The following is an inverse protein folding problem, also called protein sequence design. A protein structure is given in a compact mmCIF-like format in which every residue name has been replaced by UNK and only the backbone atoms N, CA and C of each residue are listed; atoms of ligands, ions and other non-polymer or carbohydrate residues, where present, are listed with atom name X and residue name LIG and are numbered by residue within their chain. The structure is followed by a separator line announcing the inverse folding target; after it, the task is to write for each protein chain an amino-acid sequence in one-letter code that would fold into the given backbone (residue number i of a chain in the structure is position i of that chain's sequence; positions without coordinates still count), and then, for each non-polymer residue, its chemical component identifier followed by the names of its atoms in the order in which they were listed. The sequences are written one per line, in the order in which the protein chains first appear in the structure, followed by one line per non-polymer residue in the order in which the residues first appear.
data_IF_629113436989
#
_entry.id   IF_629113436989
#
_cell.length_a   1.000
_cell.length_b   1.000
_cell.length_c   1.000
_cell.angle_alpha   90.00
_cell.angle_beta   90.00
_cell.angle_gamma   90.00
#
_symmetry.space_group_name_H-M   'P 1'
#
loop_
_entity.id
_entity.type
_entity.pdbx_description
1 polymer ?
#
# COMPACT_ATOMS: atom_id res chain seq x y z
N UNK A 1 13.54 10.10 11.61
CA UNK A 1 12.55 9.37 10.56
C UNK A 1 12.70 8.01 9.90
N UNK A 2 12.00 7.39 9.21
CA UNK A 2 12.15 6.13 8.56
C UNK A 2 12.11 6.46 7.47
N UNK A 3 13.26 5.81 6.52
CA UNK A 3 13.20 5.92 5.08
C UNK A 3 12.97 4.52 4.70
N UNK A 4 12.41 4.29 3.46
CA UNK A 4 11.96 3.24 2.12
C UNK A 4 12.38 4.03 1.03
N UNK A 5 12.48 2.58 -0.03
CA UNK A 5 12.13 3.04 -1.12
C UNK A 5 11.17 2.14 -1.95
N UNK A 6 10.69 2.21 -2.92
CA UNK A 6 9.80 1.41 -3.30
C UNK A 6 10.68 0.67 -4.82
N UNK A 7 10.00 -1.01 -4.87
CA UNK A 7 10.55 -1.53 -5.60
C UNK A 7 10.04 -0.97 -7.31
N UNK A 8 8.76 -0.28 -7.17
CA UNK A 8 8.51 0.05 -8.55
C UNK A 8 9.17 0.38 -9.60
N UNK A 9 10.25 1.12 -9.62
CA UNK A 9 11.35 1.75 -10.51
C UNK A 9 12.57 0.42 -10.72
N UNK A 10 12.46 -0.19 -10.11
CA UNK A 10 13.82 -1.76 -10.11
C UNK A 10 12.75 -3.05 -10.52
N UNK A 11 12.02 -2.96 -11.57
CA UNK A 11 11.57 -4.25 -12.59
C UNK A 11 12.90 -5.34 -12.59
N UNK A 12 13.82 -5.03 -13.11
CA UNK A 12 15.03 -5.91 -13.60
C UNK A 12 15.78 -5.84 -12.24
N UNK A 13 15.49 -6.08 -10.76
CA UNK A 13 16.39 -6.38 -10.11
C UNK A 13 15.85 -7.79 -9.53
N UNK A 14 16.95 -8.74 -8.76
CA UNK A 14 16.06 -9.38 -7.85
C UNK A 14 15.55 -9.27 -6.71
N UNK A 15 15.18 -9.73 -5.87
CA UNK A 15 14.92 -9.36 -4.52
C UNK A 15 15.98 -9.67 -3.37
N UNK A 16 17.25 -10.58 -3.73
CA UNK A 16 18.48 -10.27 -2.93
C UNK A 16 19.06 -8.84 -3.14
N UNK A 17 19.22 -8.28 -4.61
CA UNK A 17 19.57 -7.27 -5.09
C UNK A 17 19.07 -6.33 -4.53
N UNK A 18 17.77 -5.97 -4.37
CA UNK A 18 16.88 -4.80 -3.52
C UNK A 18 17.41 -5.27 -1.83
N UNK A 19 17.22 -6.27 -1.37
CA UNK A 19 17.98 -6.21 0.11
C UNK A 19 19.27 -5.68 0.44
N UNK A 20 19.97 -6.38 -0.33
CA UNK A 20 21.61 -5.90 -0.22
C UNK A 20 21.41 -3.90 -0.63
N UNK A 21 20.79 -3.83 -1.45
CA UNK A 21 20.74 -2.31 -2.17
C UNK A 21 20.49 -1.76 -0.76
N UNK A 22 19.29 -2.11 0.00
CA UNK A 22 18.56 -1.07 1.41
C UNK A 22 19.57 -1.05 2.26
N UNK A 23 20.36 -2.44 2.42
CA UNK A 23 21.21 -2.20 3.99
C UNK A 23 22.22 -1.50 3.31
N UNK A 24 23.13 -1.52 2.02
CA UNK A 24 24.10 -0.43 1.41
C UNK A 24 23.80 1.20 1.54
N UNK A 25 22.36 1.27 1.04
CA UNK A 25 22.20 2.64 1.39
C UNK A 25 21.21 3.15 2.39
N UNK A 26 21.62 2.48 3.37
CA UNK A 26 21.04 2.61 5.17
C UNK A 26 19.13 2.69 4.73
N UNK A 27 18.60 2.36 4.30
CA UNK A 27 16.85 2.43 3.89
C UNK A 27 16.65 1.41 5.99
N UNK A 28 15.96 1.92 5.73
CA UNK A 28 14.78 1.13 6.89
C UNK A 28 13.49 0.13 6.62
N UNK A 29 13.50 0.12 5.12
CA UNK A 29 12.76 -0.45 4.28
C UNK A 29 12.77 -0.89 3.21
N UNK A 30 11.44 -1.27 2.27
CA UNK A 30 10.83 -1.73 1.28
C UNK A 30 9.86 -1.60 1.02
N UNK A 31 9.48 -0.81 -0.02
CA UNK A 31 7.71 -1.11 -0.58
C UNK A 31 7.87 -1.64 -1.36
N UNK A 32 6.89 -3.02 -1.52
CA UNK A 32 6.65 -3.66 -2.24
C UNK A 32 5.49 -3.31 -3.23
N UNK A 33 5.85 -3.15 -4.53
CA UNK A 33 4.81 -2.59 -5.64
C UNK A 33 4.32 -3.81 -6.18
N UNK A 34 3.31 -3.82 -6.86
CA UNK A 34 2.38 -5.34 -7.64
C UNK A 34 2.92 -6.70 -7.11
N UNK A 35 3.10 -6.99 -5.35
CA UNK A 35 3.81 -8.33 -5.48
C UNK A 35 3.44 -9.70 -6.37
N UNK A 36 1.86 -9.54 -6.12
CA UNK A 36 0.86 -10.75 -6.72
C UNK A 36 0.94 -11.12 -8.20
N UNK A 37 1.82 -9.84 -9.21
CA UNK A 37 2.02 -9.44 -10.46
C UNK A 37 3.17 -10.14 -10.82
N UNK A 38 4.28 -10.38 -10.47
CA UNK A 38 5.46 -10.89 -10.12
C UNK A 38 5.88 -12.47 -9.60
N UNK A 39 6.13 -13.40 -11.04
CA UNK A 39 6.39 -14.43 -10.37
C UNK A 39 7.73 -14.65 -10.01
N UNK A 40 8.97 -13.81 -9.94
CA UNK A 40 9.65 -13.91 -9.31
C UNK A 40 9.60 -13.31 -7.50
N UNK A 41 8.45 -12.98 -7.26
CA UNK A 41 7.75 -12.78 -6.42
C UNK A 41 7.11 -13.68 -5.10
N UNK A 42 6.12 -14.07 -6.16
CA UNK A 42 5.11 -15.27 -5.54
C UNK A 42 5.57 -16.79 -6.05
N UNK A 43 6.24 -17.26 -7.09
CA UNK A 43 6.28 -18.21 -7.48
C UNK A 43 6.80 -19.28 -6.53
N UNK A 44 7.12 -20.17 -6.99
CA UNK A 44 7.46 -21.65 -5.85
C UNK A 44 9.06 -21.43 -5.53
N UNK A 45 9.03 -20.90 -4.49
CA UNK A 45 10.65 -20.79 -3.72
C UNK A 45 10.63 -19.30 -3.97
N UNK A 46 10.27 -18.66 -4.08
CA UNK A 46 10.18 -17.23 -4.60
C UNK A 46 9.75 -16.45 -2.68
N UNK A 47 10.46 -15.41 -2.27
CA UNK A 47 10.37 -14.52 -1.42
C UNK A 47 9.33 -14.27 -0.77
N UNK A 48 7.81 -14.26 -1.13
CA UNK A 48 6.59 -13.77 -0.94
C UNK A 48 5.63 -15.32 -1.25
N UNK A 49 6.39 -15.94 -1.54
CA UNK A 49 5.36 -17.88 -1.80
C UNK A 49 4.95 -17.57 -0.53
N UNK A 50 3.68 -18.85 0.07
CA UNK A 50 3.17 -19.01 0.99
C UNK A 50 3.82 -19.54 1.98
N UNK A 51 5.21 -20.25 1.49
CA UNK A 51 5.69 -21.04 2.41
C UNK A 51 6.96 -20.43 2.85
N UNK A 52 7.02 -18.96 2.35
CA UNK A 52 8.21 -18.61 2.69
C UNK A 52 8.27 -16.95 2.96
N UNK A 53 7.49 -16.38 3.39
CA UNK A 53 6.84 -15.09 3.36
C UNK A 53 7.38 -14.67 5.14
N UNK A 54 7.44 -15.74 5.79
CA UNK A 54 7.80 -15.66 7.30
C UNK A 54 9.21 -15.80 7.64
N UNK A 55 9.89 -16.59 6.68
CA UNK A 55 11.16 -16.52 6.50
C UNK A 55 12.03 -15.20 5.91
N UNK A 56 11.34 -14.72 4.72
CA UNK A 56 11.52 -13.70 4.12
C UNK A 56 11.42 -12.24 4.80
N UNK A 57 10.10 -12.20 5.84
CA UNK A 57 9.85 -11.68 7.46
C UNK A 57 11.29 -11.36 8.08
N UNK A 58 11.45 -12.82 8.77
CA UNK A 58 12.48 -13.12 9.63
C UNK A 58 13.93 -12.48 8.84
N UNK A 59 14.38 -12.42 7.90
CA UNK A 59 15.95 -11.95 7.36
C UNK A 59 15.71 -10.70 6.75
N UNK A 60 14.42 -10.33 6.77
CA UNK A 60 14.56 -8.42 6.65
C UNK A 60 14.46 -7.77 7.92
N UNK A 61 13.82 -8.82 8.96
CA UNK A 61 14.08 -8.05 10.90
C UNK A 61 15.29 -8.24 10.81
N UNK A 62 15.88 -9.32 10.80
CA UNK A 62 17.92 -9.33 11.03
C UNK A 62 18.58 -8.58 10.66
N UNK A 63 18.48 -8.00 9.17
CA UNK A 63 18.72 -7.01 8.39
C UNK A 63 18.31 -5.42 9.62
N UNK A 64 17.37 -5.48 9.99
CA UNK A 64 17.00 -4.27 10.27
C UNK A 64 16.52 -3.30 9.63
N UNK A 65 15.29 -3.96 8.03
CA UNK A 65 14.58 -3.96 7.63
C UNK A 65 12.76 -4.11 7.47
N UNK A 66 12.40 -3.81 7.09
CA UNK A 66 11.13 -3.65 7.03
C UNK A 66 10.25 -4.12 5.67
N UNK A 67 9.00 -3.84 5.72
CA UNK A 67 8.15 -3.41 4.62
C UNK A 67 6.89 -3.31 5.28
N UNK A 68 7.17 -1.74 4.74
CA UNK A 68 6.08 -0.44 5.62
C UNK A 68 4.74 -0.80 4.94
N UNK A 69 4.79 -0.89 3.59
CA UNK A 69 3.62 -0.95 2.80
C UNK A 69 3.41 -2.05 1.24
N UNK A 70 2.56 -2.90 1.00
CA UNK A 70 2.54 -3.32 -0.32
C UNK A 70 1.45 -2.82 -1.01
N UNK A 71 2.21 -2.28 -1.26
CA UNK A 71 1.99 -0.90 -2.70
C UNK A 71 1.09 -2.30 -4.06
N UNK A 72 -0.26 -1.16 -4.55
CA UNK A 72 -0.49 -1.95 -5.71
C UNK A 72 -1.44 -0.71 -6.93
N UNK A 73 -1.01 -2.00 -7.71
CA UNK A 73 -1.43 -0.86 -9.04
C UNK A 73 -3.10 -1.23 -8.84
N UNK A 74 -3.91 -1.45 -8.20
CA UNK A 74 -5.45 -1.85 -8.06
C UNK A 74 -5.74 -0.28 -7.90
N UNK A 75 -7.11 -0.39 -8.44
CA UNK A 75 -7.82 1.01 -8.81
C UNK A 75 -8.82 0.45 -8.54
N UNK A 76 -9.43 0.54 -7.35
CA UNK A 76 -11.02 0.57 -6.56
C UNK A 76 -11.73 1.07 -7.38
N UNK A 77 -11.74 2.33 -7.86
CA UNK A 77 -12.78 3.02 -8.66
C UNK A 77 -13.04 2.54 -10.63
N UNK A 78 -12.06 1.49 -10.94
CA UNK A 78 -12.44 1.02 -12.32
C UNK A 78 -14.30 0.01 -12.39
N UNK A 79 -14.73 0.16 -11.05
CA UNK A 79 -15.50 -0.71 -11.20
C UNK A 79 -15.65 -2.31 -11.07
N UNK A 80 -14.26 -3.06 -11.70
CA UNK A 80 -13.92 -4.54 -11.05
C UNK A 80 -14.26 -4.55 -9.84
N UNK A 81 -14.36 -5.91 -9.17
CA UNK A 81 -14.29 -7.03 -8.27
C UNK A 81 -12.76 -7.35 -7.95
N UNK A 82 -12.22 -6.53 -6.85
CA UNK A 82 -11.14 -6.86 -6.70
C UNK A 82 -10.84 -7.51 -5.46
N UNK A 83 -11.85 -8.01 -4.96
CA UNK A 83 -11.84 -8.57 -3.53
C UNK A 83 -10.74 -10.01 -3.53
N UNK A 84 -10.91 -11.12 -4.13
CA UNK A 84 -9.87 -11.50 -4.04
C UNK A 84 -8.26 -11.38 -4.05
N UNK A 85 -7.97 -10.41 -5.22
CA UNK A 85 -6.70 -10.13 -4.94
C UNK A 85 -6.67 -9.20 -4.02
N UNK A 86 -7.02 -8.17 -3.51
CA UNK A 86 -7.02 -7.78 -2.10
C UNK A 86 -6.89 -8.20 -1.11
N UNK A 87 -8.06 -9.78 -0.59
CA UNK A 87 -7.66 -10.66 0.30
C UNK A 87 -6.45 -11.46 0.19
N UNK A 88 -5.97 -11.62 -1.05
CA UNK A 88 -4.45 -12.29 -0.97
C UNK A 88 -3.13 -11.58 -0.50
N UNK A 89 -3.31 -10.17 -1.17
CA UNK A 89 -2.51 -8.91 -0.48
C UNK A 89 -2.23 -9.07 0.68
N UNK A 90 -3.74 -8.79 1.52
CA UNK A 90 -3.88 -8.46 3.29
C UNK A 90 -3.32 -10.19 3.94
N UNK A 91 -3.08 -10.49 3.21
CA UNK A 91 -2.91 -12.11 4.19
C UNK A 91 -1.31 -12.19 3.81
N UNK A 92 -0.69 -11.60 2.79
CA UNK A 92 0.67 -11.20 2.52
C UNK A 92 1.15 -10.46 3.18
N UNK A 93 0.46 -8.87 3.51
CA UNK A 93 0.71 -8.00 4.25
C UNK A 93 0.96 -8.39 5.77
N UNK A 94 -0.04 -9.43 6.19
CA UNK A 94 0.12 -9.70 7.91
C UNK A 94 1.60 -11.21 7.90
N UNK A 95 1.54 -11.51 6.95
CA UNK A 95 2.45 -12.58 7.11
C UNK A 95 4.00 -11.74 7.12
N UNK A 96 4.29 -10.88 6.38
CA UNK A 96 5.50 -10.00 6.61
C UNK A 96 5.84 -8.72 7.02
N UNK A 97 4.20 -8.62 7.87
CA UNK A 97 4.12 -7.94 9.02
C UNK A 97 4.38 -5.79 8.55
N UNK A 98 3.85 -6.28 7.29
CA UNK A 98 3.55 -4.87 6.56
C UNK A 98 1.78 -3.87 7.50
N UNK A 99 2.47 -2.74 7.28
CA UNK A 99 1.45 -1.82 8.11
C UNK A 99 -0.46 -1.80 7.63
N UNK A 100 -0.13 -2.00 6.09
CA UNK A 100 -1.16 -2.26 5.11
C UNK A 100 -0.82 -2.55 3.54
N UNK A 101 -1.75 -2.67 2.80
CA UNK A 101 -1.91 -2.31 1.21
C UNK A 101 -2.64 -1.03 0.93
N UNK A 102 -1.81 -0.64 0.14
CA UNK A 102 -2.45 0.76 -0.66
C UNK A 102 -2.72 0.84 -1.76
N UNK A 103 -3.80 1.47 -2.39
CA UNK A 103 -4.81 1.11 -3.83
C UNK A 103 -4.84 2.75 -4.17
N UNK A 104 -5.34 2.59 -5.39
CA UNK A 104 -5.72 4.05 -6.08
C UNK A 104 -7.05 4.02 -6.50
N UNK A 105 -7.90 5.53 -6.87
CA UNK A 105 -9.29 5.90 -7.24
C UNK A 105 -8.63 6.21 -8.57
N UNK A 106 -8.19 6.32 -9.39
CA UNK A 106 -7.78 7.15 -10.69
C UNK A 106 -8.85 6.74 -11.76
N UNK A 107 -9.60 6.00 -11.99
CA UNK A 107 -10.68 6.01 -13.31
C UNK A 107 -12.26 6.73 -12.52
N UNK A 108 -11.91 7.22 -11.44
CA UNK A 108 -12.53 8.08 -11.08
C UNK A 108 -14.29 7.90 -10.65
N UNK A 109 -14.83 6.75 -10.25
CA UNK A 109 -15.99 6.52 -10.12
C UNK A 109 -16.07 5.91 -8.64
N UNK A 110 -16.29 7.05 -7.90
CA UNK A 110 -16.68 7.01 -6.38
C UNK A 110 -17.18 6.42 -5.45
N UNK A 111 -18.66 6.19 -6.33
CA UNK A 111 -19.61 4.66 -5.86
C UNK A 111 -18.74 3.41 -6.43
N UNK A 112 -18.06 3.07 -7.18
CA UNK A 112 -16.87 1.63 -7.54
C UNK A 112 -16.30 1.64 -6.18
N UNK A 113 -15.63 2.73 -6.09
CA UNK A 113 -14.55 2.90 -4.61
C UNK A 113 -15.03 2.58 -3.38
N UNK A 114 -16.18 3.24 -3.40
CA UNK A 114 -17.19 2.65 -2.45
C UNK A 114 -17.42 1.29 -2.04
N UNK A 115 -17.97 0.53 -2.87
CA UNK A 115 -18.59 -0.45 -2.84
C UNK A 115 -17.05 -1.16 -2.95
N UNK A 116 -15.97 -1.37 -3.38
CA UNK A 116 -14.55 -1.88 -3.55
C UNK A 116 -14.61 -2.17 -1.89
N UNK A 117 -14.46 -0.93 -1.00
CA UNK A 117 -14.14 -0.64 -0.01
C UNK A 117 -15.10 -1.18 1.43
N UNK A 118 -16.49 -1.77 0.85
CA UNK A 118 -17.53 -2.02 1.62
C UNK A 118 -17.29 -3.42 2.06
N UNK A 119 -16.59 -3.67 0.46
CA UNK A 119 -16.40 -5.50 0.27
C UNK A 119 -15.29 -5.75 1.11
N UNK A 120 -14.36 -5.17 1.29
CA UNK A 120 -13.01 -5.72 1.39
C UNK A 120 -12.63 -4.71 3.26
N UNK A 121 -13.18 -4.13 3.62
CA UNK A 121 -13.14 -3.51 5.28
C UNK A 121 -13.04 -4.51 5.76
N UNK A 122 -14.18 -5.20 5.88
CA UNK A 122 -14.75 -6.40 7.25
C UNK A 122 -13.41 -7.23 7.40
N UNK A 123 -12.69 -8.09 5.90
CA UNK A 123 -11.43 -8.22 6.15
C UNK A 123 -10.19 -8.32 6.66
N UNK A 124 -10.01 -7.14 6.23
CA UNK A 124 -8.83 -6.17 6.54
C UNK A 124 -8.65 -5.71 8.20
N UNK A 125 -10.07 -5.76 8.70
CA UNK A 125 -10.22 -5.54 10.16
C UNK A 125 -9.93 -6.82 10.75
N UNK A 126 -10.40 -7.73 10.24
CA UNK A 126 -10.49 -9.05 10.84
C UNK A 126 -8.81 -9.53 10.88
N UNK A 127 -7.81 -9.24 10.02
CA UNK A 127 -6.64 -9.19 9.92
C UNK A 127 -5.34 -8.18 10.54
N UNK A 128 -6.25 -7.35 10.83
CA UNK A 128 -5.62 -5.92 11.77
C UNK A 128 -4.53 -5.68 10.57
N UNK A 129 -5.25 -5.53 9.37
CA UNK A 129 -3.77 -4.68 8.07
C UNK A 129 -4.80 -3.61 7.62
N UNK A 130 -4.12 -2.34 7.45
CA UNK A 130 -4.56 -1.40 6.82
C UNK A 130 -5.11 -1.23 5.60
N UNK A 131 -6.04 -0.89 4.79
CA UNK A 131 -5.98 -0.37 3.45
C UNK A 131 -5.99 1.06 3.23
N UNK A 132 -4.41 1.32 2.39
CA UNK A 132 -4.30 2.60 2.53
C UNK A 132 -4.77 3.25 1.04
N UNK A 133 -5.47 4.51 0.83
CA UNK A 133 -5.77 5.21 -0.06
C UNK A 133 -4.35 6.24 -0.52
N UNK A 134 -4.29 5.80 -1.90
CA UNK A 134 -3.21 6.60 -2.32
C UNK A 134 -3.88 8.20 -2.70
N UNK A 135 -3.06 9.18 -2.17
CA UNK A 135 -3.53 10.81 -2.40
C UNK A 135 -3.36 11.18 -4.53
N UNK A 136 -4.20 10.55 -5.08
CA UNK A 136 -4.22 9.76 -6.34
C UNK A 136 -5.72 10.00 -7.42
N UNK A 137 -5.85 10.93 -8.30
CA UNK A 137 -7.11 10.19 -8.92
C UNK A 137 -8.15 10.66 -8.11
N UNK A 138 -8.93 10.58 -8.15
CA UNK A 138 -10.39 11.34 -7.55
C UNK A 138 -10.30 11.60 -5.86
N UNK A 139 -9.09 11.60 -5.23
CA UNK A 139 -8.60 11.16 -3.94
C UNK A 139 -7.38 11.80 -4.08
N UNK A 140 -6.63 12.41 -5.24
CA UNK A 140 -6.17 13.78 -5.07
C UNK A 140 -6.44 15.25 -4.44
N UNK A 141 -7.60 15.62 -4.60
CA UNK A 141 -8.50 16.02 -3.40
C UNK A 141 -8.69 15.41 -2.40
N UNK A 142 -7.86 15.82 -0.99
CA UNK A 142 -7.75 15.34 0.02
C UNK A 142 -8.73 15.67 0.64
N UNK A 143 -9.90 17.03 0.19
CA UNK A 143 -11.03 17.18 1.43
C UNK A 143 -11.90 16.11 1.05
N UNK A 144 -12.08 15.59 -0.46
CA UNK A 144 -12.72 14.84 -0.54
C UNK A 144 -12.17 13.12 -0.20
N UNK A 145 -11.08 13.06 0.42
CA UNK A 145 -10.74 11.85 0.73
C UNK A 145 -10.76 11.69 1.91
N UNK A 146 -10.95 12.61 2.82
CA UNK A 146 -11.56 13.26 4.24
C UNK A 146 -12.79 12.53 4.21
N UNK A 147 -13.75 13.12 3.73
CA UNK A 147 -14.86 12.80 3.81
C UNK A 147 -15.06 11.47 3.69
N UNK A 148 -14.56 10.60 2.86
CA UNK A 148 -14.53 9.01 2.75
C UNK A 148 -14.26 8.32 3.81
N UNK A 149 -13.23 8.98 4.86
CA UNK A 149 -12.50 8.50 5.75
C UNK A 149 -13.20 8.73 7.24
N UNK A 150 -14.16 9.72 7.25
CA UNK A 150 -14.82 10.60 8.37
C UNK A 150 -16.12 9.14 8.05
N UNK A 151 -16.35 8.93 6.93
CA UNK A 151 -17.69 8.25 6.66
C UNK A 151 -17.76 6.47 7.32
N UNK A 152 -15.98 6.21 6.92
CA UNK A 152 -16.09 4.82 7.42
C UNK A 152 -15.77 4.89 9.05
N UNK A 153 -15.09 5.72 9.65
CA UNK A 153 -14.22 5.69 10.65
C UNK A 153 -14.18 4.37 10.89
N UNK A 154 -12.74 3.88 10.63
CA UNK A 154 -12.21 2.71 11.32
C UNK A 154 -10.83 3.04 11.32
N UNK A 155 -9.85 2.66 11.91
CA UNK A 155 -8.77 2.19 12.73
C UNK A 155 -7.99 1.83 11.42
N UNK A 156 -8.40 0.70 10.69
CA UNK A 156 -7.89 0.40 9.35
C UNK A 156 -8.32 0.86 7.77
N UNK A 157 -8.63 2.35 7.67
CA UNK A 157 -8.28 2.77 6.91
C UNK A 157 -7.83 3.87 6.59
N UNK A 158 -6.62 3.99 6.40
CA UNK A 158 -5.66 5.58 6.04
C UNK A 158 -5.72 5.45 4.76
N UNK A 159 -4.76 6.81 4.51
CA UNK A 159 -3.89 7.41 3.84
C UNK A 159 -2.84 7.15 3.46
N UNK A 160 -2.35 7.07 2.03
CA UNK A 160 -1.17 7.08 2.02
C UNK A 160 -1.13 8.48 0.93
N UNK A 161 -0.18 9.36 1.40
CA UNK A 161 0.29 11.01 1.11
C UNK A 161 1.26 10.99 0.02
N UNK A 162 1.08 10.91 -1.34
CA UNK A 162 1.67 11.19 -2.49
C UNK A 162 1.49 12.78 -2.54
N UNK A 163 3.02 13.57 -2.26
CA UNK A 163 3.24 15.24 -2.36
C UNK A 163 3.10 15.61 -2.82
N UNK A 164 3.22 14.67 -4.56
CA UNK A 164 2.82 15.80 -5.74
C UNK A 164 1.25 15.47 -6.45
N UNK A 165 0.51 14.52 -5.99
CA UNK A 165 -0.73 14.51 -6.77
C UNK A 165 -1.78 15.24 -6.15
N UNK A 166 -1.82 16.35 -5.08
CA UNK A 166 -2.84 17.32 -4.21
C UNK A 166 -2.11 18.36 -5.23
N UNK A 167 -1.08 18.75 -4.87
CA UNK A 167 -0.26 20.07 -5.27
C UNK A 167 -0.43 19.90 -7.18
N UNK A 168 0.21 18.97 -7.61
CA UNK A 168 0.05 19.23 -9.26
C UNK A 168 -1.57 18.87 -9.89
N UNK A 169 -2.36 18.26 -9.01
CA UNK A 169 -3.70 18.28 -9.72
C UNK A 169 -4.88 19.62 -8.96
N UNK A 170 -4.41 19.88 -7.92
CA UNK A 170 -5.67 20.30 -7.11
C UNK A 170 -4.70 21.62 -6.66
N UNK A 171 -3.87 21.68 -7.04
CA UNK A 171 -2.90 22.93 -6.38
C UNK A 171 -2.79 23.22 -4.84
N UNK A 172 -2.99 21.87 -4.21
CA UNK A 172 -3.46 21.99 -2.79
C UNK A 172 -1.79 22.27 -2.13
N UNK A 173 -1.38 22.59 -1.42
CA UNK A 173 -0.56 23.28 -1.05
C UNK A 173 -0.58 22.20 0.68
N UNK A 174 0.91 21.43 0.86
CA UNK A 174 0.85 20.48 2.17
C UNK A 174 0.66 20.86 3.49
N UNK A 175 0.18 22.06 3.41
CA UNK A 175 -0.19 22.50 4.58
C UNK A 175 -2.22 22.06 4.52
N UNK A 176 -2.82 22.01 4.20
CA UNK A 176 -3.99 22.00 4.05
C UNK A 176 -4.29 20.36 3.52
N UNK A 177 -3.21 19.22 2.90
CA UNK A 177 -3.17 18.47 3.09
C UNK A 177 -2.68 17.49 4.51
N UNK A 178 -1.76 18.07 5.06
CA UNK A 178 -1.69 18.06 6.40
C UNK A 178 -2.77 18.15 7.49
N UNK A 179 -3.89 19.16 7.06
CA UNK A 179 -4.81 19.84 7.80
C UNK A 179 -6.21 18.77 7.88
N UNK A 180 -6.08 18.44 6.21
CA UNK A 180 -7.39 17.72 6.18
C UNK A 180 -7.15 16.36 6.59
N UNK A 181 -5.93 15.20 6.58
CA UNK A 181 -5.38 14.19 6.47
C UNK A 181 -4.47 13.88 7.90
N UNK A 182 -4.09 13.89 8.48
CA UNK A 182 -3.20 14.20 9.52
C UNK A 182 -3.47 13.43 10.31
N UNK A 183 -4.77 13.28 10.70
CA UNK A 183 -5.05 11.98 11.64
C UNK A 183 -4.86 10.54 11.06
N UNK A 184 -5.00 10.36 9.58
CA UNK A 184 -5.21 9.28 8.84
C UNK A 184 -4.00 8.88 8.03
N UNK A 185 -2.71 9.39 8.07
CA UNK A 185 -1.50 9.08 7.45
C UNK A 185 -0.62 8.66 8.24
#
# INVERSE_FOLDING_TARGET
MKLSFSTKGWADRSWDDLVNLAEEMDFNGIEVFDVTKSQELVGKGAPFHIYNTHATARDLRAKGLQIPVINTSIDIADGQDHTKELTALINIAGEVFATGVCVTAVAGNEEAARASLSAIMPYAEEKQISVLIETTGIYADTARLRELMDAYASDYLGALWSVRHPYWEFEEKPAITIRNLGAYV
#
